data_IF_296845477912
#
_entry.id   IF_296845477912
#
_cell.length_a   1.000
_cell.length_b   1.000
_cell.length_c   1.000
_cell.angle_alpha   90.00
_cell.angle_beta   90.00
_cell.angle_gamma   90.00
#
_symmetry.space_group_name_H-M   'P 1'
#
loop_
_entity.id
_entity.type
_entity.pdbx_description
1 polymer ?
#
# COMPACT_ATOMS: atom_id res chain seq x y z
N UNK A 1 -3.84 -41.94 -34.15
CA UNK A 1 -3.33 -40.93 -34.84
C UNK A 1 -4.57 -39.62 -35.23
N UNK A 2 -3.86 -38.87 -34.40
CA UNK A 2 -2.41 -38.07 -33.72
C UNK A 2 -2.40 -37.17 -32.83
N UNK A 3 -1.92 -37.53 -32.19
CA UNK A 3 -1.10 -36.56 -31.07
C UNK A 3 0.18 -35.73 -31.69
N UNK A 4 -0.27 -34.50 -31.52
CA UNK A 4 1.07 -33.75 -32.36
C UNK A 4 0.66 -32.38 -32.46
N UNK A 5 1.83 -31.78 -30.99
CA UNK A 5 2.16 -30.06 -31.25
C UNK A 5 1.50 -28.78 -31.00
N UNK A 6 0.95 -28.73 -29.60
CA UNK A 6 1.16 -26.99 -29.32
C UNK A 6 1.66 -26.97 -28.14
N UNK A 7 2.61 -27.22 -28.00
CA UNK A 7 3.60 -26.92 -26.43
C UNK A 7 4.99 -26.37 -27.04
N UNK A 8 4.73 -25.03 -27.80
CA UNK A 8 6.22 -24.63 -28.52
C UNK A 8 5.75 -23.14 -27.89
N UNK A 9 5.22 -22.54 -27.31
CA UNK A 9 5.19 -20.84 -27.20
C UNK A 9 5.13 -20.65 -25.51
N UNK A 10 6.41 -21.16 -25.05
CA UNK A 10 6.58 -20.06 -23.47
C UNK A 10 7.68 -20.42 -22.95
N UNK A 11 8.55 -19.75 -24.06
CA UNK A 11 10.02 -19.49 -23.79
C UNK A 11 9.83 -18.20 -22.82
N UNK A 12 9.92 -17.60 -21.84
CA UNK A 12 9.54 -16.63 -20.66
C UNK A 12 10.80 -16.34 -20.65
N UNK A 13 11.31 -15.05 -21.20
CA UNK A 13 12.04 -14.13 -21.08
C UNK A 13 13.08 -14.38 -19.70
N UNK A 14 14.25 -14.98 -19.25
CA UNK A 14 15.01 -14.83 -17.90
C UNK A 14 15.51 -13.09 -18.20
N UNK A 15 15.17 -12.58 -16.93
CA UNK A 15 15.96 -11.10 -16.86
C UNK A 15 17.28 -11.21 -16.86
N UNK A 16 18.09 -10.09 -17.78
CA UNK A 16 19.21 -9.91 -18.00
C UNK A 16 20.05 -10.25 -16.50
N UNK A 17 21.02 -10.97 -16.11
CA UNK A 17 21.76 -10.93 -14.89
C UNK A 17 22.78 -9.68 -14.95
N UNK A 18 22.45 -8.61 -14.35
CA UNK A 18 23.39 -7.12 -14.25
C UNK A 18 24.09 -8.14 -13.30
N UNK A 19 25.85 -7.85 -13.64
CA UNK A 19 26.38 -8.29 -13.09
C UNK A 19 27.04 -6.92 -12.13
N UNK A 20 26.90 -7.40 -10.88
CA UNK A 20 27.52 -5.65 -10.23
C UNK A 20 28.84 -5.20 -10.36
N UNK A 21 28.63 -3.64 -10.08
CA UNK A 21 29.79 -2.88 -10.91
C UNK A 21 30.83 -3.27 -9.96
N UNK A 22 32.13 -3.16 -10.74
CA UNK A 22 33.29 -3.71 -10.18
C UNK A 22 33.68 -2.55 -8.78
N UNK A 23 33.82 -2.89 -7.64
CA UNK A 23 34.40 -1.61 -6.62
C UNK A 23 35.54 -1.48 -6.97
N UNK A 24 35.91 -0.34 -7.06
CA UNK A 24 37.01 0.66 -6.63
C UNK A 24 38.20 -0.18 -6.11
N UNK A 25 39.63 -0.46 -6.31
CA UNK A 25 40.21 -0.98 -4.63
C UNK A 25 39.89 0.12 -3.59
N UNK A 26 40.51 -0.34 -2.55
CA UNK A 26 40.62 0.92 -1.44
C UNK A 26 41.98 1.98 -2.24
N UNK A 27 41.62 2.48 -1.87
CA UNK A 27 42.25 4.42 -2.10
C UNK A 27 43.37 3.88 -1.03
N UNK A 28 44.62 3.74 -1.43
CA UNK A 28 45.59 3.99 -0.42
C UNK A 28 45.86 5.44 0.11
N UNK A 29 46.11 5.33 1.57
CA UNK A 29 46.07 6.55 2.21
C UNK A 29 46.95 7.84 1.36
N UNK A 30 47.11 9.03 1.44
CA UNK A 30 47.88 10.13 0.60
C UNK A 30 49.24 9.98 1.74
N UNK A 31 50.45 9.95 0.97
CA UNK A 31 51.54 10.63 1.45
C UNK A 31 51.50 11.71 2.89
N UNK A 32 51.77 11.26 3.96
CA UNK A 32 51.61 12.30 4.76
C UNK A 32 52.79 13.72 4.53
N UNK A 33 52.07 15.05 4.38
CA UNK A 33 52.62 15.73 3.80
C UNK A 33 53.44 16.85 5.03
N UNK A 34 54.90 17.19 4.98
CA UNK A 34 55.68 17.34 5.99
C UNK A 34 55.11 18.91 6.57
N UNK A 35 55.06 19.36 7.84
CA UNK A 35 54.61 20.63 8.17
C UNK A 35 55.71 21.60 7.62
N UNK A 36 54.45 22.83 7.68
CA UNK A 36 55.07 23.59 7.24
C UNK A 36 56.26 24.30 7.69
N UNK A 37 57.27 25.25 7.06
CA UNK A 37 58.21 25.55 7.77
C UNK A 37 58.09 26.60 8.39
N UNK A 38 58.38 26.73 9.33
CA UNK A 38 58.45 27.94 10.74
C UNK A 38 58.71 29.06 9.70
N UNK A 39 58.49 30.34 10.23
CA UNK A 39 58.57 32.00 9.16
C UNK A 39 59.75 32.40 9.78
N UNK A 40 60.97 32.84 9.64
CA UNK A 40 62.19 33.49 9.97
C UNK A 40 62.10 34.88 10.85
N UNK A 41 62.75 34.67 11.70
CA UNK A 41 62.89 35.79 12.94
C UNK A 41 63.02 37.19 12.27
N UNK A 42 62.62 38.23 13.07
CA UNK A 42 62.79 39.27 12.45
C UNK A 42 63.95 39.82 13.20
N UNK A 43 64.53 40.72 12.09
CA UNK A 43 66.25 41.50 12.16
C UNK A 43 65.85 42.02 13.20
N UNK A 44 67.80 42.24 13.73
CA UNK A 44 67.96 43.13 15.10
C UNK A 44 67.86 44.95 14.69
N UNK A 45 67.51 45.48 15.63
CA UNK A 45 67.65 46.72 15.28
C UNK A 45 69.23 47.56 15.25
N UNK A 46 69.64 48.70 14.26
CA UNK A 46 70.52 49.18 14.47
C UNK A 46 70.65 49.90 15.63
N UNK A 47 72.33 49.83 15.95
CA UNK A 47 73.01 50.89 17.15
C UNK A 47 73.26 52.45 16.85
N UNK A 48 72.35 53.16 17.54
CA UNK A 48 73.05 54.72 17.91
C UNK A 48 74.55 54.73 17.83
N UNK A 49 74.80 55.57 17.22
CA UNK A 49 76.46 56.34 17.89
C UNK A 49 76.02 57.52 18.39
N UNK A 50 77.57 57.94 19.58
CA UNK A 50 76.88 59.11 20.61
C UNK A 50 77.95 59.85 19.94
N UNK A 51 77.97 60.96 20.06
CA UNK A 51 78.41 62.64 19.73
C UNK A 51 79.22 62.90 21.04
N UNK A 52 80.76 62.88 20.80
CA UNK A 52 81.98 63.21 21.56
C UNK A 52 83.19 64.05 21.26
N UNK A 53 83.43 64.75 21.28
CA UNK A 53 83.67 65.82 20.84
C UNK A 53 85.68 65.91 20.13
N UNK A 54 85.63 66.59 18.96
CA UNK A 54 86.65 66.78 17.90
C UNK A 54 87.83 67.64 18.57
N UNK A 55 88.94 67.78 18.70
CA UNK A 55 90.15 68.24 18.71
C UNK A 55 91.09 68.90 17.72
N UNK A 56 91.29 70.08 18.30
CA UNK A 56 91.73 71.03 16.63
C UNK A 56 93.34 70.83 15.84
N UNK A 57 93.22 71.31 14.80
CA UNK A 57 94.12 71.33 13.50
C UNK A 57 96.01 71.03 13.88
N UNK A 58 96.48 70.39 13.50
CA UNK A 58 96.88 71.50 12.42
C UNK A 58 97.13 71.40 10.76
N UNK A 59 97.23 71.94 9.87
CA UNK A 59 97.99 71.53 8.34
C UNK A 59 99.12 71.01 8.31
N UNK A 60 99.66 70.26 7.12
CA UNK A 60 100.15 71.57 6.18
C UNK A 60 99.82 70.29 4.51
N UNK A 61 100.08 70.64 3.65
CA UNK A 61 100.50 70.85 2.23
C UNK A 61 99.39 70.49 1.20
N UNK A 62 99.25 71.24 -0.02
CA UNK A 62 98.44 70.93 -1.05
C UNK A 62 98.70 69.95 -1.99
N UNK A 63 98.49 68.92 -1.84
CA UNK A 63 98.73 67.61 -2.57
C UNK A 63 97.86 67.70 -4.10
N UNK A 64 98.32 67.81 -5.60
CA UNK A 64 97.59 67.88 -6.60
C UNK A 64 96.61 67.35 -6.74
N UNK A 65 95.35 67.64 -7.09
CA UNK A 65 93.55 67.38 -7.52
C UNK A 65 93.82 65.75 -7.89
N UNK A 66 92.84 65.22 -7.35
CA UNK A 66 92.87 63.99 -8.23
C UNK A 66 92.16 64.39 -9.32
N UNK A 67 92.96 63.38 -10.33
CA UNK A 67 91.79 63.35 -11.69
C UNK A 67 90.78 62.74 -11.48
N UNK A 68 89.32 63.09 -11.58
CA UNK A 68 87.97 62.56 -11.42
C UNK A 68 87.41 62.44 -12.81
N UNK A 69 87.75 60.87 -13.87
CA UNK A 69 87.26 60.98 -14.46
C UNK A 69 86.18 59.75 -13.89
N UNK A 70 86.43 58.65 -12.71
CA UNK A 70 85.61 57.79 -12.65
C UNK A 70 84.56 58.05 -12.44
N UNK A 71 83.84 58.69 -11.67
CA UNK A 71 82.78 58.88 -10.28
C UNK A 71 81.81 59.14 -11.20
N UNK A 72 81.77 59.79 -12.30
CA UNK A 72 80.13 59.99 -13.23
C UNK A 72 79.65 58.87 -14.08
N UNK A 73 81.37 58.43 -14.53
CA UNK A 73 80.57 57.18 -15.44
C UNK A 73 80.04 55.80 -14.13
N UNK A 74 80.68 55.74 -13.27
CA UNK A 74 79.73 54.85 -12.12
C UNK A 74 78.68 55.34 -11.22
N UNK A 75 78.46 56.48 -11.77
CA UNK A 75 76.67 57.21 -11.51
C UNK A 75 75.99 56.77 -12.34
N UNK A 76 76.05 56.76 -13.71
CA UNK A 76 75.53 56.58 -15.21
C UNK A 76 75.25 54.81 -14.49
N UNK A 77 76.24 53.90 -14.50
CA UNK A 77 75.99 52.85 -14.56
C UNK A 77 75.22 52.29 -13.48
N UNK A 78 75.27 52.94 -12.40
CA UNK A 78 74.32 52.50 -10.98
C UNK A 78 72.85 53.57 -11.49
N UNK A 79 72.66 54.14 -12.10
CA UNK A 79 71.55 54.65 -12.80
C UNK A 79 70.74 53.97 -13.79
N UNK A 80 71.19 53.28 -14.95
CA UNK A 80 70.83 52.22 -15.63
C UNK A 80 70.83 50.85 -14.70
N UNK A 81 71.31 50.50 -13.61
CA UNK A 81 70.52 49.71 -12.57
C UNK A 81 69.29 49.53 -12.06
N UNK A 82 69.29 50.46 -11.28
CA UNK A 82 68.19 51.35 -11.00
C UNK A 82 66.99 51.20 -11.98
N UNK A 83 67.42 51.85 -13.13
CA UNK A 83 66.27 51.39 -14.21
C UNK A 83 65.77 50.17 -14.14
N UNK A 84 66.76 49.50 -14.53
CA UNK A 84 66.50 47.54 -15.07
C UNK A 84 65.98 47.11 -13.56
N UNK A 85 66.21 47.31 -12.54
CA UNK A 85 65.64 46.56 -11.67
C UNK A 85 64.43 47.42 -11.17
N UNK A 86 63.74 48.57 -11.38
CA UNK A 86 62.45 49.41 -10.67
C UNK A 86 61.54 48.20 -12.26
N UNK A 87 62.18 48.20 -13.50
CA UNK A 87 61.14 48.02 -14.58
C UNK A 87 60.89 46.38 -14.08
N UNK A 88 62.25 45.47 -13.09
CA UNK A 88 61.91 43.99 -13.17
C UNK A 88 60.77 44.16 -11.62
N UNK A 89 61.36 45.10 -10.75
CA UNK A 89 59.89 45.32 -9.59
C UNK A 89 58.75 45.45 -10.32
N UNK A 90 58.43 46.03 -11.07
CA UNK A 90 57.15 46.73 -12.25
C UNK A 90 56.61 45.06 -12.64
N UNK A 91 57.40 44.27 -13.09
CA UNK A 91 56.84 42.98 -13.86
C UNK A 91 56.18 42.16 -12.59
N UNK A 92 57.06 42.08 -11.35
CA UNK A 92 56.76 41.28 -10.84
C UNK A 92 55.83 41.63 -9.53
N UNK A 93 55.29 43.20 -9.71
CA UNK A 93 54.39 43.46 -9.11
C UNK A 93 53.06 43.67 -10.00
N UNK A 94 53.29 43.36 -11.50
CA UNK A 94 51.77 43.07 -12.00
C UNK A 94 51.67 41.23 -12.11
N UNK A 95 52.93 40.11 -12.00
CA UNK A 95 52.64 39.16 -11.60
C UNK A 95 52.37 38.43 -10.13
N UNK A 96 52.45 39.20 -9.14
CA UNK A 96 51.78 39.26 -7.86
C UNK A 96 50.09 39.59 -8.09
N UNK A 97 50.18 40.52 -8.77
CA UNK A 97 48.42 41.02 -9.14
C UNK A 97 47.59 40.17 -9.09
N UNK A 98 48.28 39.36 -10.53
CA UNK A 98 47.24 38.45 -11.38
C UNK A 98 47.92 37.44 -10.44
N UNK A 99 48.90 36.95 -9.85
CA UNK A 99 48.95 35.06 -8.39
C UNK A 99 47.89 35.93 -7.82
N UNK A 100 47.34 36.56 -7.36
CA UNK A 100 46.38 37.44 -5.56
C UNK A 100 45.23 36.96 -6.54
N UNK A 101 44.84 37.54 -7.98
CA UNK A 101 43.40 37.32 -8.46
C UNK A 101 43.06 36.15 -8.75
N UNK A 102 44.32 35.41 -9.14
CA UNK A 102 43.97 33.84 -9.63
C UNK A 102 43.89 33.17 -8.34
N UNK A 103 44.36 33.45 -7.30
CA UNK A 103 44.25 32.78 -5.70
C UNK A 103 42.56 32.99 -5.40
N UNK A 104 42.27 34.31 -5.37
CA UNK A 104 40.98 34.51 -4.53
C UNK A 104 39.64 33.75 -5.73
N UNK A 105 39.79 33.37 -7.22
CA UNK A 105 39.10 32.81 -7.97
C UNK A 105 38.78 30.99 -7.90
N UNK A 106 40.27 30.91 -7.53
CA UNK A 106 40.72 29.12 -6.95
C UNK A 106 39.58 29.84 -5.22
N UNK A 107 39.88 30.39 -4.60
CA UNK A 107 39.15 30.15 -3.45
C UNK A 107 37.52 30.03 -3.61
N UNK A 108 37.03 31.22 -4.04
CA UNK A 108 35.71 31.20 -5.09
C UNK A 108 35.02 30.03 -5.02
N UNK A 109 35.69 29.19 -6.18
CA UNK A 109 35.94 27.84 -6.82
C UNK A 109 35.52 26.47 -5.61
N UNK A 110 36.75 26.28 -4.67
CA UNK A 110 36.63 25.48 -3.83
C UNK A 110 35.55 25.87 -3.08
N UNK A 111 34.69 27.08 -2.38
CA UNK A 111 33.36 27.30 -1.54
C UNK A 111 32.52 26.87 -2.43
N UNK A 112 32.56 26.97 -3.40
CA UNK A 112 31.08 26.56 -4.33
C UNK A 112 31.35 25.07 -4.31
N UNK A 113 32.62 24.47 -4.31
CA UNK A 113 32.60 22.51 -4.25
C UNK A 113 32.03 21.95 -3.21
N UNK A 114 32.40 22.99 -2.27
CA UNK A 114 32.41 22.71 -0.49
C UNK A 114 30.57 22.59 -0.03
N UNK A 115 30.07 23.93 -0.77
CA UNK A 115 28.71 23.88 -0.61
C UNK A 115 27.97 22.88 -1.49
N UNK A 116 28.26 22.36 -2.89
CA UNK A 116 28.20 21.46 -3.60
C UNK A 116 27.86 19.78 -3.06
N UNK A 117 29.00 20.08 -2.33
CA UNK A 117 29.37 18.58 -1.85
C UNK A 117 28.38 17.96 -0.19
N UNK A 118 28.42 19.57 0.41
CA UNK A 118 27.34 19.39 1.47
C UNK A 118 25.76 18.94 0.82
N UNK A 119 25.28 19.83 -0.31
CA UNK A 119 24.08 19.35 -0.87
C UNK A 119 23.65 17.93 -0.91
N UNK A 120 24.65 17.54 -1.96
CA UNK A 120 25.11 16.07 -2.19
C UNK A 120 24.93 15.17 -1.34
N UNK A 121 25.55 15.10 0.24
CA UNK A 121 25.79 14.50 0.91
C UNK A 121 24.30 14.35 1.90
N UNK A 122 23.85 15.66 2.02
CA UNK A 122 22.20 15.77 2.45
C UNK A 122 21.13 15.03 2.01
N UNK A 123 21.67 14.97 0.65
CA UNK A 123 21.02 14.58 -0.69
C UNK A 123 20.78 12.49 -0.07
N UNK A 124 22.00 12.48 -0.39
CA UNK A 124 22.64 10.82 -0.29
C UNK A 124 22.15 10.71 1.59
N UNK A 125 21.41 11.24 2.00
CA UNK A 125 21.21 10.68 3.62
C UNK A 125 20.15 10.68 3.54
N UNK A 126 19.01 11.60 3.04
CA UNK A 126 18.00 12.12 2.63
C UNK A 126 17.03 10.21 2.27
N UNK A 127 18.02 9.89 0.79
CA UNK A 127 17.93 8.85 -0.12
C UNK A 127 18.03 7.47 0.97
N UNK A 128 18.97 7.30 1.62
CA UNK A 128 19.45 6.04 2.36
C UNK A 128 18.69 5.88 3.39
N UNK A 129 17.77 6.99 4.15
CA UNK A 129 16.63 6.92 4.45
C UNK A 129 15.58 6.75 4.30
N UNK A 130 15.24 6.87 3.39
CA UNK A 130 13.77 6.32 2.27
C UNK A 130 14.22 4.87 2.21
N UNK A 131 15.28 4.59 1.54
CA UNK A 131 15.36 3.49 1.13
C UNK A 131 15.32 2.31 2.26
N UNK A 132 16.19 2.82 3.76
CA UNK A 132 15.38 1.90 4.79
C UNK A 132 14.23 1.76 5.07
N UNK A 133 13.37 3.08 4.81
CA UNK A 133 12.15 3.14 5.20
C UNK A 133 11.40 2.16 4.25
N UNK A 134 11.44 1.89 2.93
CA UNK A 134 10.88 1.31 1.69
C UNK A 134 11.01 -0.23 2.22
N UNK A 135 12.57 -0.34 2.53
CA UNK A 135 12.99 -1.70 2.55
C UNK A 135 11.87 -2.33 4.29
N UNK A 136 11.91 -1.69 5.10
CA UNK A 136 11.20 -1.75 6.29
C UNK A 136 9.71 -1.83 5.79
N UNK A 137 8.85 -1.74 4.96
CA UNK A 137 7.84 -1.79 4.49
C UNK A 137 7.43 -2.61 3.92
N UNK A 138 8.74 -3.44 2.69
CA UNK A 138 8.23 -4.22 2.16
C UNK A 138 7.97 -5.62 2.87
N UNK A 139 9.46 -5.57 4.05
CA UNK A 139 9.33 -6.95 4.98
C UNK A 139 7.98 -7.30 5.46
N UNK A 140 7.27 -5.33 5.92
CA UNK A 140 6.21 -5.90 6.95
C UNK A 140 4.82 -6.40 5.69
N UNK A 141 4.82 -5.66 4.61
CA UNK A 141 4.04 -6.51 3.37
C UNK A 141 4.07 -7.74 3.58
N UNK A 142 5.58 -8.61 3.13
CA UNK A 142 5.89 -9.78 2.52
C UNK A 142 5.42 -10.60 4.27
N UNK A 143 5.42 -10.25 5.34
CA UNK A 143 4.78 -10.93 6.55
C UNK A 143 3.26 -11.34 6.40
N UNK A 144 2.82 -9.96 6.45
CA UNK A 144 1.01 -9.75 6.26
C UNK A 144 0.62 -10.58 5.04
N UNK A 145 1.19 -10.87 3.88
CA UNK A 145 0.77 -11.53 2.68
C UNK A 145 1.06 -13.11 2.82
N UNK A 146 1.84 -13.58 3.60
CA UNK A 146 2.62 -14.75 4.46
C UNK A 146 1.49 -15.39 5.57
N UNK A 147 0.64 -14.60 6.51
CA UNK A 147 -0.32 -14.24 6.95
C UNK A 147 -1.67 -14.77 6.39
N UNK A 148 -2.15 -13.58 5.16
CA UNK A 148 -2.92 -14.13 5.13
C UNK A 148 -3.26 -14.87 3.75
N UNK A 149 -1.85 -15.83 3.32
CA UNK A 149 -1.86 -16.66 2.58
C UNK A 149 -2.38 -18.01 3.79
N UNK A 150 -1.70 -18.39 5.02
CA UNK A 150 -1.87 -19.06 6.13
C UNK A 150 -3.68 -19.19 5.91
N UNK A 151 -4.04 -17.91 6.23
CA UNK A 151 -5.41 -17.67 6.78
C UNK A 151 -6.54 -18.34 5.97
N UNK A 152 -5.97 -17.53 4.54
CA UNK A 152 -6.57 -18.19 3.41
C UNK A 152 -7.16 -20.31 3.09
N UNK A 153 -6.07 -20.53 3.27
CA UNK A 153 -5.21 -22.00 3.11
C UNK A 153 -6.47 -22.73 4.57
N UNK A 154 -6.01 -22.16 5.74
CA UNK A 154 -7.05 -22.69 6.81
C UNK A 154 -8.86 -22.41 6.61
N UNK A 155 -8.90 -21.34 6.08
CA UNK A 155 -10.27 -21.22 5.35
C UNK A 155 -10.59 -21.99 4.41
N UNK A 156 -10.24 -22.30 3.35
CA UNK A 156 -10.27 -23.54 2.23
C UNK A 156 -10.84 -24.55 3.35
N UNK A 157 -9.56 -24.72 4.39
CA UNK A 157 -9.74 -26.33 4.88
C UNK A 157 -11.23 -26.78 5.76
N UNK A 158 -11.85 -25.61 6.09
CA UNK A 158 -12.70 -24.94 6.93
C UNK A 158 -14.05 -25.58 5.89
N UNK A 159 -14.23 -24.88 4.24
CA UNK A 159 -15.26 -25.15 3.92
C UNK A 159 -15.47 -25.77 3.56
N UNK A 160 -13.92 -27.17 2.99
CA UNK A 160 -14.33 -28.50 2.40
C UNK A 160 -14.61 -29.42 3.45
N UNK A 161 -14.24 -28.83 4.81
CA UNK A 161 -14.66 -30.01 6.44
C UNK A 161 -16.40 -30.01 6.03
N UNK A 162 -16.86 -28.43 6.29
CA UNK A 162 -18.64 -28.42 6.28
C UNK A 162 -18.92 -28.73 5.21
N UNK A 163 -18.82 -28.37 3.95
CA UNK A 163 -19.32 -29.17 2.87
C UNK A 163 -19.46 -30.37 2.86
N UNK A 164 -18.28 -31.14 3.45
CA UNK A 164 -18.21 -33.11 3.54
C UNK A 164 -19.58 -33.01 4.35
N UNK A 165 -19.23 -32.45 5.48
CA UNK A 165 -20.48 -32.38 6.85
C UNK A 165 -22.24 -32.03 6.40
N UNK A 166 -21.94 -31.42 5.96
CA UNK A 166 -23.35 -31.28 5.21
C UNK A 166 -23.77 -31.88 4.03
N UNK A 167 -22.88 -32.65 3.21
CA UNK A 167 -23.03 -33.66 2.21
C UNK A 167 -23.80 -34.98 2.88
N UNK A 168 -22.71 -35.69 4.13
CA UNK A 168 -23.35 -36.62 5.07
C UNK A 168 -24.59 -36.07 5.91
N UNK A 169 -24.59 -35.08 6.31
CA UNK A 169 -26.10 -34.59 7.28
C UNK A 169 -27.29 -34.92 5.95
N UNK A 170 -27.38 -34.48 4.21
CA UNK A 170 -28.08 -34.69 3.61
C UNK A 170 -28.42 -36.21 3.37
N UNK A 171 -27.57 -36.98 3.44
CA UNK A 171 -27.56 -38.53 2.97
C UNK A 171 -28.09 -39.54 4.48
N UNK A 172 -28.06 -39.31 5.76
CA UNK A 172 -28.84 -39.24 6.51
C UNK A 172 -30.00 -38.78 6.72
N UNK A 173 -30.29 -37.44 6.42
CA UNK A 173 -31.96 -36.93 5.90
C UNK A 173 -32.67 -38.00 4.74
N UNK A 174 -31.91 -37.90 3.80
CA UNK A 174 -32.95 -38.77 3.02
C UNK A 174 -32.67 -40.39 3.06
N UNK A 175 -31.97 -41.03 4.09
CA UNK A 175 -31.85 -42.22 4.69
C UNK A 175 -32.91 -42.47 5.71
N UNK A 176 -33.32 -41.55 6.50
CA UNK A 176 -34.78 -41.45 7.53
C UNK A 176 -35.31 -41.38 6.97
N UNK A 177 -36.03 -40.54 5.43
CA UNK A 177 -37.00 -40.02 4.86
C UNK A 177 -37.16 -41.16 3.94
N UNK A 178 -36.76 -42.12 3.72
CA UNK A 178 -36.44 -43.39 3.13
C UNK A 178 -37.47 -44.48 4.36
N UNK A 179 -37.05 -44.08 5.39
CA UNK A 179 -37.73 -45.23 6.40
C UNK A 179 -38.83 -44.79 6.87
N UNK A 180 -39.28 -43.47 6.79
CA UNK A 180 -40.13 -43.37 7.25
C UNK A 180 -41.70 -43.70 6.55
N UNK A 181 -41.95 -44.18 4.98
CA UNK A 181 -42.91 -44.21 4.49
C UNK A 181 -43.13 -46.15 4.84
N UNK A 182 -42.10 -47.40 5.12
CA UNK A 182 -42.70 -48.12 4.91
C UNK A 182 -42.94 -48.11 6.63
N UNK A 183 -42.96 -47.27 7.36
CA UNK A 183 -43.04 -47.37 8.96
C UNK A 183 -44.54 -46.61 8.94
N UNK A 184 -44.82 -45.59 8.41
CA UNK A 184 -46.32 -45.16 7.99
C UNK A 184 -47.20 -45.96 7.26
N UNK A 185 -46.78 -47.09 6.52
CA UNK A 185 -47.34 -48.12 5.96
C UNK A 185 -47.60 -49.17 6.80
N UNK A 186 -46.62 -49.56 7.51
CA UNK A 186 -46.97 -50.22 8.58
C UNK A 186 -47.84 -49.98 9.77
N UNK A 187 -48.07 -48.54 10.38
CA UNK A 187 -49.05 -48.13 11.18
C UNK A 187 -50.06 -48.18 10.58
N UNK A 188 -50.25 -47.86 9.27
CA UNK A 188 -51.48 -47.98 8.17
C UNK A 188 -52.69 -49.14 8.68
N UNK A 189 -51.45 -50.26 8.56
CA UNK A 189 -51.77 -52.11 8.30
C UNK A 189 -52.38 -52.50 10.00
N UNK A 190 -51.60 -52.27 10.95
CA UNK A 190 -52.22 -52.49 12.27
C UNK A 190 -52.97 -51.36 12.61
N UNK A 191 -53.29 -50.12 12.12
CA UNK A 191 -54.55 -49.65 12.57
C UNK A 191 -55.82 -50.36 11.97
N UNK A 192 -55.53 -50.72 10.82
CA UNK A 192 -56.87 -51.32 9.78
C UNK A 192 -57.25 -52.85 10.84
N UNK A 193 -55.98 -53.50 11.04
CA UNK A 193 -55.91 -54.43 11.73
C UNK A 193 -56.76 -54.58 13.14
N UNK A 194 -56.36 -53.57 13.99
CA UNK A 194 -56.98 -52.97 15.36
C UNK A 194 -59.10 -52.88 14.90
N UNK A 195 -58.91 -51.88 14.00
CA UNK A 195 -60.32 -51.75 13.60
C UNK A 195 -61.21 -52.87 12.92
N UNK A 196 -60.81 -53.44 12.57
CA UNK A 196 -61.16 -54.94 12.50
C UNK A 196 -61.70 -55.94 13.31
N UNK A 197 -60.21 -56.41 14.36
CA UNK A 197 -60.53 -56.64 15.43
C UNK A 197 -62.12 -56.32 16.45
N UNK A 198 -61.90 -55.02 16.19
CA UNK A 198 -62.70 -53.99 17.21
C UNK A 198 -64.28 -54.44 16.96
N UNK A 199 -64.00 -54.30 15.18
CA UNK A 199 -65.50 -54.80 14.95
C UNK A 199 -66.21 -56.11 15.48
N UNK A 200 -65.06 -56.95 15.22
CA UNK A 200 -65.28 -58.67 15.25
C UNK A 200 -65.79 -58.41 17.01
N UNK A 201 -65.33 -57.86 17.94
CA UNK A 201 -65.15 -57.92 19.39
C UNK A 201 -66.84 -57.11 19.34
N UNK A 202 -66.92 -56.12 18.55
CA UNK A 202 -68.36 -55.88 19.03
C UNK A 202 -69.71 -57.02 18.56
N UNK A 203 -69.04 -57.49 17.59
CA UNK A 203 -70.31 -59.06 16.67
C UNK A 203 -70.04 -59.88 17.80
N UNK A 204 -68.85 -60.14 18.50
CA UNK A 204 -69.35 -60.73 19.73
C UNK A 204 -69.66 -61.08 20.66
N UNK A 205 -69.53 -58.96 21.26
CA UNK A 205 -70.42 -58.66 22.27
C UNK A 205 -72.28 -59.09 22.40
N UNK A 206 -72.32 -58.76 20.89
CA UNK A 206 -73.74 -58.45 20.87
C UNK A 206 -74.51 -59.95 21.13
N UNK A 207 -75.52 -59.98 21.63
CA UNK A 207 -76.54 -61.31 22.28
C UNK A 207 -76.83 -61.88 20.71
N UNK A 208 -76.41 -62.70 20.33
CA UNK A 208 -76.78 -63.65 18.59
C UNK A 208 -78.30 -63.43 19.30
N UNK A 209 -79.33 -62.71 18.51
CA UNK A 209 -80.33 -62.63 18.50
C UNK A 209 -81.00 -63.85 18.09
N UNK A 210 -81.29 -65.35 18.28
CA UNK A 210 -82.10 -66.36 17.50
C UNK A 210 -83.61 -65.45 17.49
N UNK A 211 -83.32 -65.77 15.85
CA UNK A 211 -84.40 -65.35 15.34
C UNK A 211 -85.76 -64.99 16.12
N UNK A 212 -85.98 -63.78 15.59
CA UNK A 212 -87.53 -63.59 15.62
C UNK A 212 -87.95 -64.03 14.22
N UNK A 213 -88.87 -65.26 14.26
CA UNK A 213 -89.75 -65.61 13.16
C UNK A 213 -90.71 -64.77 12.63
N UNK A 214 -90.23 -64.06 11.46
CA UNK A 214 -91.97 -63.54 10.93
C UNK A 214 -92.49 -64.11 9.49
N UNK A 215 -92.77 -64.92 9.54
CA UNK A 215 -93.83 -64.81 7.95
C UNK A 215 -95.22 -63.78 8.42
N UNK A 216 -94.98 -62.21 8.05
CA UNK A 216 -96.22 -61.57 7.38
C UNK A 216 -95.82 -60.52 7.02
N UNK A 217 -96.69 -60.32 5.86
CA UNK A 217 -96.40 -59.38 4.92
C UNK A 217 -96.94 -58.06 5.23
N UNK A 218 -96.88 -56.70 4.50
CA UNK A 218 -97.88 -55.79 4.03
C UNK A 218 -98.31 -54.89 5.97
N UNK A 219 -98.61 -53.35 5.43
CA UNK A 219 -98.25 -52.89 4.26
C UNK A 219 -98.91 -51.06 5.30
N UNK A 220 -98.33 -49.90 4.75
CA UNK A 220 -99.02 -48.61 4.53
C UNK A 220 -97.94 -47.70 4.09
N UNK A 221 -98.07 -47.03 2.90
CA UNK A 221 -97.47 -46.03 2.36
C UNK A 221 -98.12 -44.25 3.65
N UNK A 222 -97.25 -43.29 3.53
CA UNK A 222 -98.11 -41.82 3.48
C UNK A 222 -97.82 -40.83 4.94
N UNK A 223 -97.09 -40.08 4.21
CA UNK A 223 -97.05 -38.74 4.53
C UNK A 223 -95.92 -37.81 4.15
N UNK A 224 -95.79 -37.25 3.14
CA UNK A 224 -95.32 -35.61 3.03
C UNK A 224 -96.22 -34.42 3.64
N UNK A 225 -95.76 -33.26 4.28
CA UNK A 225 -94.99 -32.94 3.79
C UNK A 225 -94.79 -31.30 4.85
N UNK A 226 -93.20 -31.05 4.29
CA UNK A 226 -93.69 -29.03 4.51
C UNK A 226 -92.76 -28.93 5.57
N UNK A 227 -91.96 -27.44 5.19
CA UNK A 227 -91.69 -26.06 6.38
C UNK A 227 -89.98 -26.26 6.36
N UNK A 228 -89.37 -25.21 5.98
CA UNK A 228 -88.47 -24.03 6.23
C UNK A 228 -87.45 -24.13 7.86
N UNK A 229 -86.42 -23.30 7.22
CA UNK A 229 -85.72 -22.89 8.11
C UNK A 229 -84.14 -22.39 7.85
N UNK A 230 -84.16 -20.94 6.70
CA UNK A 230 -82.77 -20.70 7.06
C UNK A 230 -82.89 -20.17 8.26
N UNK A 231 -81.72 -19.40 8.78
CA UNK A 231 -80.97 -18.00 8.02
C UNK A 231 -79.12 -18.55 8.69
N UNK A 232 -77.84 -17.90 7.87
CA UNK A 232 -77.63 -16.46 7.86
C UNK A 232 -76.25 -16.70 8.48
N UNK A 233 -75.15 -16.20 8.50
CA UNK A 233 -74.59 -15.17 7.93
C UNK A 233 -72.75 -14.71 7.53
N UNK A 234 -72.31 -14.74 6.84
CA UNK A 234 -72.10 -13.59 5.74
C UNK A 234 -70.80 -13.29 5.08
N UNK A 235 -71.10 -13.16 3.65
CA UNK A 235 -70.61 -11.62 3.16
C UNK A 235 -69.19 -11.03 3.79
N UNK A 236 -67.98 -10.88 2.86
CA UNK A 236 -68.00 -9.65 1.77
C UNK A 236 -66.45 -9.62 1.14
N UNK A 237 -65.68 -9.13 0.89
CA UNK A 237 -66.10 -8.45 -0.42
C UNK A 237 -64.77 -8.57 -1.35
N UNK A 238 -64.44 -8.63 -2.61
CA UNK A 238 -63.56 -8.18 -3.37
C UNK A 238 -63.55 -6.53 -3.14
N UNK A 239 -62.51 -6.23 -4.53
CA UNK A 239 -62.19 -6.02 -5.51
C UNK A 239 -61.01 -6.16 -6.34
N UNK A 240 -61.20 -7.20 -7.39
CA UNK A 240 -60.06 -6.82 -8.26
C UNK A 240 -59.96 -5.30 -9.08
N UNK A 241 -58.60 -4.83 -9.53
CA UNK A 241 -58.53 -4.30 -10.77
C UNK A 241 -57.73 -4.69 -11.75
N UNK A 242 -57.69 -4.86 -12.49
CA UNK A 242 -56.72 -5.16 -13.74
C UNK A 242 -55.75 -4.02 -13.78
N UNK A 243 -54.43 -4.44 -14.27
CA UNK A 243 -53.74 -4.15 -15.30
C UNK A 243 -53.54 -3.00 -16.29
N UNK A 244 -52.23 -2.97 -15.95
CA UNK A 244 -51.35 -2.15 -17.51
C UNK A 244 -50.51 -1.72 -17.41
N UNK A 245 -49.19 -2.66 -17.89
CA UNK A 245 -48.32 -2.57 -18.79
C UNK A 245 -47.30 -1.46 -18.34
N UNK A 246 -45.96 -2.34 -18.40
CA UNK A 246 -44.45 -1.30 -19.21
C UNK A 246 -43.55 -1.21 -17.98
N UNK A 247 -42.52 -1.51 -18.00
CA UNK A 247 -41.15 -1.25 -17.45
C UNK A 247 -40.17 -1.97 -16.96
N UNK A 248 -39.74 -2.96 -17.86
CA UNK A 248 -38.19 -3.12 -17.37
C UNK A 248 -38.01 -4.04 -16.20
N UNK A 249 -38.02 -5.32 -16.13
CA UNK A 249 -37.84 -6.00 -14.92
C UNK A 249 -36.13 -5.62 -15.45
N UNK A 250 -35.29 -5.16 -14.48
CA UNK A 250 -33.49 -5.10 -14.16
C UNK A 250 -34.13 -5.78 -12.81
N UNK A 251 -33.65 -7.17 -12.75
CA UNK A 251 -33.36 -7.86 -11.58
C UNK A 251 -32.64 -6.92 -10.32
N UNK A 252 -33.30 -6.00 -9.55
CA UNK A 252 -32.34 -5.64 -8.27
C UNK A 252 -33.13 -6.04 -6.92
N UNK A 253 -31.78 -6.95 -6.70
CA UNK A 253 -31.37 -7.38 -5.41
C UNK A 253 -32.16 -7.34 -4.36
N UNK A 254 -33.08 -7.63 -3.87
CA UNK A 254 -33.81 -7.40 -3.03
C UNK A 254 -32.93 -6.96 -1.55
N UNK A 255 -32.52 -5.75 -1.85
CA UNK A 255 -31.51 -5.59 -0.70
C UNK A 255 -32.17 -5.48 0.79
N UNK A 256 -31.60 -5.37 1.93
CA UNK A 256 -31.95 -4.99 3.16
C UNK A 256 -31.16 -4.49 4.22
N UNK A 257 -31.61 -3.45 4.93
CA UNK A 257 -30.62 -3.00 5.73
C UNK A 257 -30.32 -3.47 7.45
N UNK A 258 -29.11 -4.02 7.71
CA UNK A 258 -28.81 -4.89 8.84
C UNK A 258 -29.20 -4.15 9.71
N UNK A 259 -29.31 -2.81 10.30
CA UNK A 259 -29.46 -2.08 11.37
C UNK A 259 -30.91 -2.35 11.52
N UNK A 260 -31.95 -1.71 10.36
CA UNK A 260 -33.42 -1.83 10.97
C UNK A 260 -34.41 -2.39 9.64
N UNK A 261 -33.87 -3.04 9.40
CA UNK A 261 -34.46 -4.39 8.44
C UNK A 261 -35.23 -3.61 7.14
N UNK A 262 -35.10 -2.12 6.71
CA UNK A 262 -35.76 -1.47 5.60
C UNK A 262 -35.05 -2.07 4.46
N UNK A 263 -36.01 -2.35 3.53
CA UNK A 263 -35.22 -3.02 2.13
C UNK A 263 -35.85 -2.10 0.95
N UNK A 264 -35.37 -2.58 -0.15
CA UNK A 264 -35.73 -1.87 -1.08
C UNK A 264 -35.40 -0.61 -1.07
N UNK A 265 -36.18 0.27 -2.15
CA UNK A 265 -35.83 2.13 -2.11
C UNK A 265 -35.59 2.85 -0.95
N UNK A 266 -35.51 1.79 0.19
CA UNK A 266 -35.12 2.29 1.79
C UNK A 266 -33.14 2.40 1.63
N UNK A 267 -32.27 1.86 0.54
CA UNK A 267 -31.64 1.53 0.52
C UNK A 267 -30.64 2.60 -0.62
N UNK A 268 -29.86 3.25 -0.62
CA UNK A 268 -29.16 3.96 -1.43
C UNK A 268 -27.29 3.64 -1.33
N UNK A 269 -26.92 3.60 -2.73
CA UNK A 269 -25.67 3.37 -3.20
C UNK A 269 -25.34 4.95 -3.12
N UNK A 270 -23.72 4.95 -2.94
CA UNK A 270 -23.14 6.18 -2.72
C UNK A 270 -21.68 5.68 -2.76
N UNK A 271 -20.66 6.53 -3.29
CA UNK A 271 -19.46 6.20 -3.43
C UNK A 271 -18.93 6.53 -1.83
N UNK A 272 -17.99 6.00 -1.66
CA UNK A 272 -17.39 5.97 -0.31
C UNK A 272 -15.92 7.09 -0.97
N UNK A 273 -15.76 8.01 -0.82
CA UNK A 273 -14.67 9.03 -1.24
C UNK A 273 -13.62 8.83 -0.05
N UNK A 274 -13.58 7.43 0.54
CA UNK A 274 -12.67 7.18 1.92
C UNK A 274 -11.23 6.19 0.80
N UNK A 275 -11.81 5.06 0.33
CA UNK A 275 -11.91 4.29 -0.20
C UNK A 275 -11.74 4.33 -1.97
N UNK A 276 -10.59 4.27 -2.62
CA UNK A 276 -10.44 4.88 -3.75
C UNK A 276 -9.79 3.01 -4.15
N UNK A 277 -10.62 2.80 -5.26
CA UNK A 277 -10.05 1.56 -6.11
C UNK A 277 -9.45 1.54 -6.90
N UNK A 278 -9.17 2.42 -8.17
CA UNK A 278 -8.05 2.96 -8.57
C UNK A 278 -7.98 4.10 -9.19
N UNK A 279 -6.76 4.66 -9.70
CA UNK A 279 -6.55 6.31 -10.06
C UNK A 279 -6.25 6.30 -10.88
N UNK A 280 -6.78 5.53 -12.22
CA UNK A 280 -6.29 5.82 -13.87
C UNK A 280 -7.46 5.76 -14.31
N UNK A 281 -7.73 6.71 -15.20
CA UNK A 281 -7.06 7.74 -15.90
C UNK A 281 -8.04 8.63 -14.63
N UNK A 282 -8.58 8.57 -13.95
CA UNK A 282 -9.01 9.06 -12.53
C UNK A 282 -9.63 8.54 -11.84
N UNK A 283 -9.55 9.01 -10.24
CA UNK A 283 -10.17 7.86 -8.99
C UNK A 283 -11.22 7.47 -8.98
N UNK A 284 -11.53 6.78 -8.98
CA UNK A 284 -12.81 5.41 -8.76
C UNK A 284 -13.22 5.19 -7.51
N UNK A 285 -14.08 5.50 -7.28
CA UNK A 285 -14.45 5.40 -5.19
C UNK A 285 -15.23 3.95 -4.90
N UNK A 286 -14.81 3.29 -4.15
CA UNK A 286 -15.83 2.12 -3.85
C UNK A 286 -17.53 2.57 -3.74
N UNK A 287 -18.21 1.54 -3.36
CA UNK A 287 -19.43 2.01 -3.46
C UNK A 287 -19.80 1.06 -2.26
N UNK A 288 -20.87 2.26 -1.21
CA UNK A 288 -21.28 1.91 -0.19
C UNK A 288 -22.63 2.09 -0.13
N UNK A 289 -23.37 1.60 0.83
CA UNK A 289 -25.02 1.13 0.65
C UNK A 289 -24.96 2.36 2.18
N UNK A 290 -26.17 3.31 1.92
CA UNK A 290 -26.64 3.76 2.91
C UNK A 290 -28.01 3.66 3.15
N UNK A 291 -28.76 3.13 4.53
CA UNK A 291 -29.81 3.43 4.89
C UNK A 291 -30.71 4.81 5.04
N UNK A 292 -31.56 5.34 4.31
CA UNK A 292 -32.21 6.19 4.26
C UNK A 292 -33.33 6.76 5.40
N UNK A 293 -33.33 5.45 5.97
CA UNK A 293 -34.33 5.59 7.52
C UNK A 293 -33.54 5.93 8.72
N UNK A 294 -32.23 4.54 8.87
CA UNK A 294 -31.54 4.87 9.94
C UNK A 294 -29.74 5.71 9.89
N UNK A 295 -29.86 5.92 8.35
CA UNK A 295 -28.49 6.94 8.81
C UNK A 295 -27.42 5.52 8.20
N UNK A 296 -27.85 4.69 8.61
CA UNK A 296 -26.48 3.28 8.37
C UNK A 296 -26.05 3.02 7.39
N UNK A 297 -24.28 2.86 7.30
CA UNK A 297 -23.86 3.15 6.33
C UNK A 297 -22.87 1.68 6.22
N UNK A 298 -23.36 0.57 4.84
CA UNK A 298 -22.57 -0.86 5.20
C UNK A 298 -22.59 -1.32 3.70
#
# INVERSE_FOLDING_TARGET
MSEENEDEYEEKRKPPITRPPSMPPPSTPPPSIPPPATPPSPMPSAPKMDVGPRPAAPSPAPRPTPSIPSTASQVDTSTYQIEQKNKEINQLKNKLTELNSQTSNLNNLLLEKDNQINQLTTQLTSLKSSAENYQNQLNQLNNDKVQLQSQNQALQNQVQQIQQEFQEAQQQTMALQQQITPLQQKVAQLQEELSYKDRRIQELKEPKAVMPSTLAQQSTASQTPGFSGTPSYGTSTGPSFDTTASGAAVSTDRRTCPNCGASGFAIKEVEDKTKIVSYIPKPIYAKKKICTKCGYEF
#
